data_IF_576963339071
#
_entry.id   IF_576963339071
#
_cell.length_a   1.000
_cell.length_b   1.000
_cell.length_c   1.000
_cell.angle_alpha   90.00
_cell.angle_beta   90.00
_cell.angle_gamma   90.00
#
_symmetry.space_group_name_H-M   'P 1'
#
loop_
_entity.id
_entity.type
_entity.pdbx_description
1 polymer ?
#
# COMPACT_ATOMS: atom_id res chain seq x y z
N UNK A 1 5.89 -2.07 19.71
CA UNK A 1 6.05 -0.92 18.66
C UNK A 1 7.57 -0.95 18.00
N UNK A 2 7.30 -1.45 16.82
CA UNK A 2 8.16 -1.87 16.22
C UNK A 2 9.24 0.18 16.27
N UNK A 3 10.34 0.28 16.62
CA UNK A 3 11.40 1.41 16.48
C UNK A 3 11.29 1.98 15.04
N UNK A 4 10.31 2.35 14.73
CA UNK A 4 10.62 3.00 13.40
C UNK A 4 11.98 3.77 13.75
N UNK A 5 12.84 3.78 12.40
CA UNK A 5 13.92 4.30 12.39
C UNK A 5 14.04 6.01 12.29
N UNK A 6 14.75 6.80 13.36
CA UNK A 6 15.08 7.66 13.50
C UNK A 6 15.20 8.91 12.07
N UNK A 7 14.91 9.93 12.19
CA UNK A 7 15.39 10.98 11.17
C UNK A 7 16.88 10.94 10.62
N UNK A 8 17.54 10.94 12.13
CA UNK A 8 18.88 10.46 12.14
C UNK A 8 19.32 9.57 11.49
N UNK A 9 18.75 7.93 11.48
CA UNK A 9 18.78 7.43 10.40
C UNK A 9 18.82 7.17 8.79
N UNK A 10 17.64 7.60 8.78
CA UNK A 10 16.62 8.17 7.50
C UNK A 10 17.99 8.46 6.50
N UNK A 11 18.64 9.93 7.52
CA UNK A 11 19.41 10.57 6.94
C UNK A 11 20.56 9.68 6.39
N UNK A 12 21.26 9.10 7.38
CA UNK A 12 22.36 8.36 7.39
C UNK A 12 21.95 7.18 6.23
N UNK A 13 20.89 6.58 6.11
CA UNK A 13 20.36 5.38 4.60
C UNK A 13 20.75 6.83 3.34
N UNK A 14 20.44 7.24 3.50
CA UNK A 14 20.18 8.40 2.22
C UNK A 14 21.52 8.87 1.61
N UNK A 15 22.46 9.19 3.00
CA UNK A 15 23.84 9.42 2.74
C UNK A 15 24.79 8.42 1.95
N UNK A 16 24.40 7.02 2.58
CA UNK A 16 24.53 6.11 2.18
C UNK A 16 24.79 5.27 1.01
N UNK A 17 23.13 5.69 0.14
CA UNK A 17 22.69 5.61 -0.98
C UNK A 17 23.16 6.75 -1.74
N UNK A 18 23.28 7.60 -1.60
CA UNK A 18 24.21 8.63 -2.99
C UNK A 18 25.57 8.00 -2.87
N UNK A 19 26.68 7.62 -1.72
CA UNK A 19 27.69 7.08 -1.88
C UNK A 19 27.39 6.01 -3.18
N UNK A 20 26.62 4.80 -2.54
CA UNK A 20 26.39 3.64 -3.10
C UNK A 20 26.40 4.01 -4.87
N UNK A 21 25.38 4.85 -5.06
CA UNK A 21 25.00 5.26 -6.23
C UNK A 21 26.04 5.36 -7.00
N UNK A 22 27.07 6.54 -6.28
CA UNK A 22 28.09 7.16 -6.94
C UNK A 22 29.75 6.35 -7.45
N UNK A 23 29.65 5.03 -6.61
CA UNK A 23 30.20 4.13 -6.66
C UNK A 23 29.89 3.28 -7.60
N UNK A 24 28.62 2.99 -7.64
CA UNK A 24 27.97 2.47 -9.04
C UNK A 24 28.20 3.25 -10.55
N UNK A 25 28.04 4.70 -10.54
CA UNK A 25 28.48 5.26 -11.56
C UNK A 25 29.63 5.10 -12.08
N UNK A 26 30.53 5.07 -11.30
CA UNK A 26 32.63 5.40 -11.44
C UNK A 26 32.55 3.79 -12.08
N UNK A 27 32.08 2.65 -10.96
CA UNK A 27 32.39 1.45 -11.64
C UNK A 27 32.01 1.21 -13.68
N UNK A 28 30.48 2.24 -13.78
CA UNK A 28 30.15 1.25 -15.28
C UNK A 28 30.76 2.85 -15.97
N UNK A 29 31.36 4.02 -15.72
CA UNK A 29 31.93 4.96 -16.56
C UNK A 29 33.11 4.35 -16.61
N UNK A 30 33.85 3.27 -16.34
CA UNK A 30 35.46 3.01 -16.79
C UNK A 30 35.15 1.99 -17.69
N UNK A 31 35.02 2.45 -19.21
CA UNK A 31 35.28 2.23 -20.38
C UNK A 31 34.88 1.01 -20.36
N UNK A 32 34.09 0.11 -20.07
CA UNK A 32 33.24 -1.12 -20.65
C UNK A 32 32.05 -0.86 -21.13
N UNK A 33 31.62 0.63 -21.17
CA UNK A 33 29.72 0.78 -21.54
C UNK A 33 28.76 0.13 -20.08
N UNK A 34 27.55 0.65 -19.74
CA UNK A 34 27.10 0.47 -18.47
C UNK A 34 27.27 -1.43 -18.41
N UNK A 35 27.42 -1.84 -17.40
CA UNK A 35 27.08 -2.92 -16.92
C UNK A 35 25.58 -3.73 -17.10
N UNK A 36 24.93 -4.02 -18.08
CA UNK A 36 23.84 -4.32 -18.58
C UNK A 36 23.25 -5.70 -17.78
N UNK A 37 22.59 -5.53 -18.06
CA UNK A 37 21.77 -7.22 -17.23
C UNK A 37 21.92 -8.21 -18.26
N UNK A 38 22.44 -7.86 -19.25
CA UNK A 38 22.74 -8.54 -20.79
C UNK A 38 23.95 -9.22 -20.72
N UNK A 39 25.32 -9.02 -20.32
CA UNK A 39 26.23 -8.98 -20.34
C UNK A 39 26.90 -10.20 -18.83
N UNK A 40 25.75 -10.17 -17.95
CA UNK A 40 25.92 -11.68 -17.54
C UNK A 40 25.52 -13.00 -18.11
N UNK A 41 24.47 -13.02 -19.45
CA UNK A 41 23.96 -13.95 -20.01
C UNK A 41 24.63 -13.83 -20.57
N UNK A 42 26.06 -13.40 -21.40
CA UNK A 42 27.08 -13.71 -22.53
C UNK A 42 28.13 -14.85 -21.65
N UNK A 43 28.16 -15.86 -22.51
CA UNK A 43 29.06 -16.82 -22.49
C UNK A 43 30.75 -16.39 -21.85
N UNK A 44 31.15 -17.13 -20.83
CA UNK A 44 32.53 -16.53 -20.38
C UNK A 44 33.18 -16.05 -21.47
N UNK A 45 33.64 -16.85 -22.61
CA UNK A 45 34.49 -16.71 -23.51
C UNK A 45 34.18 -15.15 -24.57
N UNK A 46 32.99 -14.28 -24.45
CA UNK A 46 32.94 -13.07 -24.66
C UNK A 46 32.63 -12.20 -24.06
N UNK A 47 32.84 -12.84 -22.76
CA UNK A 47 33.40 -11.52 -21.27
C UNK A 47 34.85 -11.03 -21.52
N UNK A 48 35.95 -11.99 -21.58
CA UNK A 48 36.96 -11.47 -22.24
C UNK A 48 37.63 -11.02 -23.01
N UNK A 49 36.84 -9.69 -23.83
CA UNK A 49 37.62 -8.83 -24.77
C UNK A 49 37.06 -7.57 -24.20
N UNK A 50 36.60 -7.43 -22.47
CA UNK A 50 35.93 -6.52 -22.48
C UNK A 50 36.88 -6.36 -20.60
N UNK A 51 37.34 -5.43 -20.40
CA UNK A 51 37.90 -5.45 -19.08
C UNK A 51 37.32 -5.75 -17.98
N UNK A 52 36.50 -6.45 -18.11
CA UNK A 52 35.76 -6.95 -16.80
C UNK A 52 36.00 -8.14 -16.12
N UNK A 53 36.69 -7.88 -15.16
CA UNK A 53 37.25 -8.78 -14.10
C UNK A 53 36.17 -9.59 -13.23
N UNK A 54 36.15 -10.60 -12.79
CA UNK A 54 35.53 -11.40 -12.02
C UNK A 54 35.10 -10.48 -10.61
N UNK A 55 36.35 -9.85 -9.90
CA UNK A 55 36.07 -8.55 -8.90
C UNK A 55 35.61 -7.72 -9.37
N UNK A 56 35.44 -7.18 -10.55
CA UNK A 56 34.28 -5.47 -10.53
C UNK A 56 32.95 -6.30 -10.86
N UNK A 57 32.69 -7.27 -11.40
CA UNK A 57 31.09 -7.91 -11.20
C UNK A 57 30.97 -8.53 -9.77
N UNK A 58 31.64 -8.61 -8.99
CA UNK A 58 31.25 -9.17 -7.55
C UNK A 58 31.06 -7.54 -6.89
N UNK A 59 31.84 -6.77 -7.14
CA UNK A 59 31.64 -5.68 -6.82
C UNK A 59 30.85 -5.04 -6.73
N UNK A 60 30.13 -4.86 -8.29
CA UNK A 60 28.38 -4.33 -8.64
C UNK A 60 27.76 -4.93 -8.10
N UNK A 61 27.72 -6.65 -8.31
CA UNK A 61 27.00 -7.57 -7.25
C UNK A 61 26.49 -6.85 -5.85
N UNK A 62 27.31 -6.49 -5.13
CA UNK A 62 27.61 -6.46 -3.66
C UNK A 62 26.53 -5.19 -3.42
N UNK A 63 27.29 -3.71 -4.36
CA UNK A 63 26.59 -2.81 -4.34
C UNK A 63 25.39 -2.60 -4.74
N UNK A 64 24.91 -3.19 -5.78
CA UNK A 64 23.07 -3.65 -5.95
C UNK A 64 22.62 -3.82 -5.38
N UNK A 65 23.17 -5.12 -4.05
CA UNK A 65 22.24 -5.79 -3.31
C UNK A 65 21.91 -4.80 -2.16
N UNK A 66 23.40 -3.76 -1.78
CA UNK A 66 23.00 -2.63 -0.80
C UNK A 66 22.48 -1.87 -1.42
N UNK A 67 22.71 -1.33 -2.37
CA UNK A 67 21.32 -0.29 -2.84
C UNK A 67 19.75 -0.78 -2.49
N UNK A 68 19.20 -1.68 -2.98
CA UNK A 68 18.35 -2.38 -3.12
C UNK A 68 17.70 -2.44 -1.44
N UNK A 69 18.84 -2.59 -1.09
CA UNK A 69 18.42 -2.76 0.99
C UNK A 69 17.94 -1.42 1.52
N UNK A 70 19.08 -0.91 0.96
CA UNK A 70 18.98 1.00 1.28
C UNK A 70 17.55 1.52 1.12
N UNK A 71 17.14 1.45 0.01
CA UNK A 71 16.11 1.61 -0.67
C UNK A 71 15.14 1.09 0.12
N UNK A 72 15.04 -0.54 0.66
CA UNK A 72 14.08 -1.29 1.43
C UNK A 72 13.90 -0.92 3.03
N UNK A 73 14.90 -0.25 3.48
CA UNK A 73 15.03 0.44 4.97
C UNK A 73 14.44 1.68 5.10
N UNK A 74 14.77 2.68 3.53
CA UNK A 74 13.67 3.67 3.40
C UNK A 74 12.34 3.74 3.00
N UNK A 75 11.88 2.93 2.51
CA UNK A 75 10.39 2.47 1.90
C UNK A 75 10.19 1.64 3.28
N UNK A 76 10.17 1.01 4.36
CA UNK A 76 9.67 0.25 5.41
C UNK A 76 8.93 1.43 6.24
N UNK A 77 9.25 2.24 6.54
CA UNK A 77 8.62 3.37 7.60
C UNK A 77 7.42 3.76 7.47
N UNK A 78 7.42 4.22 5.61
CA UNK A 78 6.10 4.81 5.10
C UNK A 78 4.96 3.42 4.74
N UNK A 79 5.64 2.45 4.63
CA UNK A 79 4.19 1.34 4.56
C UNK A 79 4.48 0.74 5.62
N UNK A 80 5.03 0.85 7.34
CA UNK A 80 4.39 0.75 8.01
C UNK A 80 3.25 1.87 8.62
N UNK A 81 3.26 2.88 8.22
CA UNK A 81 2.86 3.84 8.87
C UNK A 81 1.52 4.15 8.30
N UNK A 82 1.15 3.73 6.71
CA UNK A 82 0.50 3.15 6.14
C UNK A 82 -0.63 2.06 6.45
N UNK A 83 0.03 0.96 6.53
CA UNK A 83 -0.87 -0.58 7.39
C UNK A 83 -1.12 0.22 8.86
N UNK A 84 -0.41 0.73 9.65
CA UNK A 84 -0.99 0.92 11.21
C UNK A 84 -2.38 1.85 11.04
N UNK A 85 -2.24 3.10 9.96
CA UNK A 85 -3.32 3.76 9.86
C UNK A 85 -4.68 3.01 9.12
N UNK A 86 -4.45 2.28 8.13
CA UNK A 86 -5.12 1.22 8.11
C UNK A 86 -6.22 0.12 8.61
N UNK A 87 -5.16 -0.72 9.74
CA UNK A 87 -5.21 -0.85 10.79
C UNK A 87 -6.40 -0.25 11.69
N UNK A 88 -5.77 0.81 12.26
CA UNK A 88 -7.13 1.97 13.36
C UNK A 88 -7.97 2.51 12.20
N UNK A 89 -8.07 2.41 11.30
CA UNK A 89 -9.38 3.09 10.37
C UNK A 89 -10.28 1.76 10.56
N UNK A 90 -9.76 0.28 10.43
CA UNK A 90 -10.63 -0.98 10.12
C UNK A 90 -11.07 -1.31 11.80
N UNK A 91 -10.20 -0.66 12.88
CA UNK A 91 -10.67 -0.94 14.39
C UNK A 91 -11.22 -0.17 14.41
N UNK A 92 -11.94 1.21 14.07
CA UNK A 92 -13.00 2.47 14.54
C UNK A 92 -13.92 1.97 13.70
N UNK A 93 -14.05 1.55 12.37
CA UNK A 93 -15.34 0.99 11.82
C UNK A 93 -15.71 -0.15 12.31
N UNK A 94 -15.19 -0.79 13.09
CA UNK A 94 -15.22 -2.33 13.97
C UNK A 94 -15.99 -2.15 14.99
N UNK A 95 -15.61 -1.08 15.53
CA UNK A 95 -16.14 -0.58 17.19
C UNK A 95 -17.08 0.47 16.72
N UNK A 96 -16.96 1.10 15.69
CA UNK A 96 -18.55 1.43 15.58
C UNK A 96 -20.15 0.96 15.97
N UNK A 97 -20.89 1.45 16.65
CA UNK A 97 -22.67 0.45 16.69
C UNK A 97 -23.27 1.17 15.89
N UNK A 98 -23.79 0.72 14.68
CA UNK A 98 -24.38 0.90 13.38
C UNK A 98 -25.84 1.51 14.11
N UNK A 99 -26.53 0.49 14.65
CA UNK A 99 -27.96 0.64 15.64
C UNK A 99 -27.74 2.13 16.13
N UNK A 100 -27.17 2.07 17.07
CA UNK A 100 -27.28 3.42 18.09
C UNK A 100 -26.89 4.73 17.23
N UNK A 101 -25.88 4.66 16.47
CA UNK A 101 -26.07 5.93 15.23
C UNK A 101 -27.11 5.99 14.27
N UNK A 102 -27.81 4.81 13.61
CA UNK A 102 -28.43 5.31 12.19
C UNK A 102 -29.47 4.49 12.53
N UNK A 103 -29.68 3.91 13.91
CA UNK A 103 -30.87 2.79 14.33
C UNK A 103 -32.46 3.49 13.57
N UNK A 104 -33.01 5.07 13.51
CA UNK A 104 -33.71 5.90 12.91
C UNK A 104 -33.74 5.94 11.97
N UNK A 105 -33.00 5.50 10.96
CA UNK A 105 -32.81 5.80 9.33
C UNK A 105 -33.10 4.54 8.20
N UNK A 106 -34.10 5.05 7.67
CA UNK A 106 -34.98 3.59 6.60
C UNK A 106 -34.16 3.48 5.46
N UNK A 107 -33.53 4.35 5.49
CA UNK A 107 -32.12 4.40 3.96
C UNK A 107 -30.68 4.25 4.26
N UNK A 108 -30.15 3.40 3.54
CA UNK A 108 -28.78 3.28 3.38
C UNK A 108 -28.07 3.60 2.15
N UNK A 109 -26.67 4.01 1.96
CA UNK A 109 -25.85 4.60 0.90
C UNK A 109 -24.96 3.48 0.83
N UNK A 110 -25.00 2.55 0.13
CA UNK A 110 -23.92 1.41 -0.46
C UNK A 110 -22.73 2.07 -0.92
N UNK A 111 -21.48 1.79 -0.67
CA UNK A 111 -20.45 2.84 -0.84
C UNK A 111 -19.94 1.84 -2.47
N UNK A 112 -20.26 0.39 -2.33
CA UNK A 112 -19.65 -0.14 -4.00
C UNK A 112 -20.69 0.34 -5.41
N UNK A 113 -21.68 0.68 -4.58
CA UNK A 113 -22.67 1.36 -6.26
C UNK A 113 -23.29 2.66 -5.56
N UNK A 114 -22.98 3.01 -5.01
CA UNK A 114 -23.10 4.44 -4.67
C UNK A 114 -24.77 4.81 -4.33
N UNK A 115 -25.76 3.81 -4.77
CA UNK A 115 -27.12 3.78 -4.29
C UNK A 115 -27.62 3.98 -2.95
N UNK A 116 -28.99 4.11 -2.84
CA UNK A 116 -29.42 4.55 -1.64
C UNK A 116 -30.50 2.85 -1.68
N UNK A 117 -30.27 1.79 -0.54
CA UNK A 117 -30.86 0.80 -0.70
C UNK A 117 -32.09 1.25 1.07
N UNK A 118 -33.14 0.96 0.69
CA UNK A 118 -34.52 0.81 2.07
C UNK A 118 -33.65 -0.59 3.48
N UNK A 119 -33.84 0.16 4.29
CA UNK A 119 -33.08 -0.60 5.51
C UNK A 119 -34.19 -1.73 5.74
N UNK A 120 -33.98 -2.79 6.17
CA UNK A 120 -34.72 -4.03 6.87
C UNK A 120 -34.87 -3.87 8.01
N UNK A 121 -33.58 -4.01 8.24
CA UNK A 121 -33.15 -4.18 10.03
C UNK A 121 -31.48 -3.74 10.16
N UNK A 122 -31.59 -3.00 11.45
CA UNK A 122 -30.04 -2.49 11.47
C UNK A 122 -30.12 -3.42 13.08
N UNK A 123 -28.65 -3.97 13.14
CA UNK A 123 -27.95 -4.48 13.80
C UNK A 123 -26.62 -3.77 14.26
N UNK A 124 -26.36 -3.63 15.32
CA UNK A 124 -25.32 -3.26 16.10
C UNK A 124 -23.56 -3.13 15.39
N UNK A 125 -23.34 -4.32 14.65
CA UNK A 125 -22.41 -4.43 13.55
C UNK A 125 -22.54 -4.29 12.30
N UNK A 126 -23.94 -4.48 11.40
CA UNK A 126 -24.47 -4.77 10.08
C UNK A 126 -25.96 -3.80 9.87
N UNK A 127 -26.29 -3.90 8.78
CA UNK A 127 -27.34 -3.03 8.82
C UNK A 127 -28.12 -4.40 7.45
N UNK A 128 -28.96 -4.79 7.58
CA UNK A 128 -29.58 -5.44 6.30
C UNK A 128 -30.34 -4.63 5.24
N UNK A 129 -30.01 -5.00 4.39
CA UNK A 129 -30.76 -3.70 3.17
C UNK A 129 -31.43 -4.91 2.27
N UNK A 130 -32.86 -4.44 1.72
CA UNK A 130 -33.27 -4.94 0.31
C UNK A 130 -33.35 -4.37 -0.96
N UNK A 131 -33.01 -5.19 -1.53
CA UNK A 131 -32.12 -5.19 -3.23
C UNK A 131 -33.43 -5.99 -3.99
N UNK A 132 -33.80 -5.62 -5.28
CA UNK A 132 -34.21 -5.83 -6.07
C UNK A 132 -34.55 -7.73 -6.09
N UNK A 133 -33.59 -8.69 -5.63
CA UNK A 133 -33.56 -10.15 -5.95
C UNK A 133 -33.20 -10.92 -4.61
N UNK A 134 -32.88 -9.99 -3.36
CA UNK A 134 -32.53 -10.08 -2.51
C UNK A 134 -32.28 -9.69 -1.26
N UNK A 135 -32.48 -10.14 0.09
CA UNK A 135 -31.67 -9.10 1.39
C UNK A 135 -29.88 -9.21 1.40
N UNK A 136 -29.58 -8.01 1.73
CA UNK A 136 -27.79 -8.15 1.70
C UNK A 136 -27.56 -7.52 2.76
N UNK A 137 -26.78 -7.62 3.51
CA UNK A 137 -25.88 -7.61 4.92
C UNK A 137 -24.53 -7.09 4.58
N UNK A 138 -24.56 -5.59 5.13
CA UNK A 138 -23.94 -4.93 4.64
C UNK A 138 -22.91 -4.06 6.10
N UNK A 139 -22.03 -3.95 6.33
CA UNK A 139 -20.89 -3.75 7.37
C UNK A 139 -20.70 -1.83 7.44
N UNK A 140 -20.44 -1.97 8.77
CA UNK A 140 -19.56 -0.03 8.54
C UNK A 140 -18.89 0.37 7.52
N UNK A 141 -17.77 -0.45 7.18
CA UNK A 141 -17.03 -0.03 6.10
C UNK A 141 -17.46 -0.07 4.39
N UNK A 142 -18.59 -0.76 4.81
CA UNK A 142 -19.92 -0.75 3.28
C UNK A 142 -20.61 0.29 3.37
N UNK A 143 -20.68 1.10 4.03
CA UNK A 143 -21.68 2.33 4.57
C UNK A 143 -21.14 3.68 3.88
N UNK A 144 -21.91 4.77 2.88
CA UNK A 144 -21.14 6.07 2.71
C UNK A 144 -22.76 6.70 3.55
N UNK A 145 -23.54 6.38 4.09
CA UNK A 145 -24.24 7.25 4.65
C UNK A 145 -25.50 6.72 5.27
N UNK A 146 -26.36 7.12 5.89
CA UNK A 146 -27.67 6.80 6.41
C UNK A 146 -28.72 8.30 6.01
N UNK A 147 -29.66 8.00 5.75
CA UNK A 147 -30.70 9.17 6.34
C UNK A 147 -32.30 8.23 6.45
N UNK A 148 -33.20 9.22 6.45
CA UNK A 148 -34.48 8.75 6.86
C UNK A 148 -35.11 9.32 5.90
N UNK A 149 -35.88 8.40 5.08
CA UNK A 149 -36.60 8.54 3.94
C UNK A 149 -37.73 9.96 3.94
N UNK A 150 -37.57 10.50 3.01
CA UNK A 150 -38.40 12.04 2.66
C UNK A 150 -39.98 11.68 2.99
N UNK A 151 -40.66 11.07 4.23
CA UNK A 151 -41.79 10.91 4.23
C UNK A 151 -42.92 11.57 2.99
N UNK A 152 -43.09 10.92 2.40
CA UNK A 152 -43.84 11.25 1.04
C UNK A 152 -45.40 10.64 1.08
N UNK A 153 -46.52 11.40 1.37
CA UNK A 153 -47.45 11.33 1.81
C UNK A 153 -48.36 10.12 1.98
N UNK A 154 -49.18 10.08 3.32
CA UNK A 154 -50.36 9.46 3.19
C UNK A 154 -51.50 10.30 2.87
N UNK A 155 -51.81 10.39 1.67
CA UNK A 155 -53.34 10.87 1.20
C UNK A 155 -54.65 10.28 2.03
N UNK A 156 -55.25 10.97 2.44
CA UNK A 156 -56.60 10.46 2.86
C UNK A 156 -57.46 9.95 2.06
#
# INVERSE_FOLDING_TARGET
>A
MAELYTEGQLRMFRDDLESVDAELERLTASGAGPLDHGVLNLPIGKRSGAALTDAKISRYSELTRRRESLLHKLRRPAREAAYAAAKAEREVLAAMDLKARFGSCDEVRWLATGEWYPVVRWSAKSVTVRMEHADERLTASEIAGARVAASGEVTP
#
